data_IF_795716385193
#
_entry.id   IF_795716385193
#
_cell.length_a   1.000
_cell.length_b   1.000
_cell.length_c   1.000
_cell.angle_alpha   90.00
_cell.angle_beta   90.00
_cell.angle_gamma   90.00
#
_symmetry.space_group_name_H-M   'P 1'
#
loop_
_entity.id
_entity.type
_entity.pdbx_description
1 polymer ?
#
# COMPACT_ATOMS: atom_id res chain seq x y z
N UNK A 1 -3.53 -2.43 18.41
CA UNK A 1 -4.14 -2.20 16.74
C UNK A 1 -5.44 -2.52 16.30
N UNK A 2 -6.00 -2.02 15.58
CA UNK A 2 -7.47 -2.78 15.47
C UNK A 2 -7.17 -3.20 13.91
N UNK A 3 -7.28 -4.23 13.83
CA UNK A 3 -7.25 -5.38 12.90
C UNK A 3 -8.55 -5.01 12.24
N UNK A 4 -8.64 -4.24 11.33
CA UNK A 4 -9.50 -3.84 10.31
C UNK A 4 -9.51 -4.74 9.30
N UNK A 5 -10.67 -5.94 9.59
CA UNK A 5 -11.06 -7.37 8.93
C UNK A 5 -11.23 -7.24 7.68
N UNK A 6 -10.49 -6.09 6.60
CA UNK A 6 -10.98 -6.04 5.26
C UNK A 6 -9.93 -7.60 4.08
N UNK A 7 -10.34 -8.46 4.59
CA UNK A 7 -9.88 -9.77 3.42
C UNK A 7 -9.26 -9.16 2.37
N UNK A 8 -8.39 -9.32 1.63
CA UNK A 8 -8.04 -8.57 0.35
C UNK A 8 -9.16 -9.90 -0.99
N UNK A 9 -9.58 -8.72 -1.74
CA UNK A 9 -10.39 -9.54 -3.14
C UNK A 9 -9.66 -10.90 -3.26
N UNK A 10 -10.24 -12.44 -3.82
CA UNK A 10 -9.95 -13.25 -4.32
C UNK A 10 -8.97 -13.01 -5.54
N UNK A 11 -7.51 -13.78 -5.61
CA UNK A 11 -6.59 -12.96 -6.82
C UNK A 11 -5.77 -12.04 -6.43
N UNK A 12 -6.02 -11.26 -4.72
CA UNK A 12 -5.40 -9.77 -4.82
C UNK A 12 -4.40 -10.13 -3.13
N UNK A 13 -4.05 -8.98 -2.68
CA UNK A 13 -3.36 -8.99 -1.69
C UNK A 13 -2.96 -7.62 -0.96
N UNK A 14 -2.94 -7.28 -0.29
CA UNK A 14 -2.65 -6.15 0.25
C UNK A 14 -1.00 -5.97 0.49
N UNK A 15 -0.17 -4.69 0.04
CA UNK A 15 0.67 -4.34 0.28
C UNK A 15 0.79 -3.03 1.13
N UNK A 16 1.33 -2.98 2.34
CA UNK A 16 2.16 -1.69 3.22
C UNK A 16 3.63 -1.56 2.94
N UNK A 17 3.78 -0.15 2.55
CA UNK A 17 4.61 0.21 2.38
C UNK A 17 5.10 1.92 2.97
N UNK A 18 6.14 1.98 3.78
CA UNK A 18 6.43 3.66 4.38
C UNK A 18 6.29 4.41 3.32
N UNK A 19 7.06 3.90 2.02
CA UNK A 19 7.52 5.22 0.89
C UNK A 19 7.13 4.31 -0.19
N UNK A 20 7.27 5.00 -1.55
CA UNK A 20 7.22 4.62 -3.10
C UNK A 20 7.65 5.04 -3.99
N UNK A 21 8.48 4.81 -5.01
CA UNK A 21 8.87 5.78 -6.41
C UNK A 21 7.35 5.96 -7.09
N UNK A 22 7.47 7.36 -7.14
CA UNK A 22 6.22 7.48 -8.23
C UNK A 22 6.68 7.32 -9.63
N UNK A 23 6.22 6.37 -10.28
CA UNK A 23 6.53 6.03 -11.86
C UNK A 23 7.31 6.90 -12.63
N UNK A 24 6.12 8.13 -12.56
CA UNK A 24 6.50 9.44 -13.59
C UNK A 24 7.32 10.28 -13.19
N UNK A 25 7.51 10.51 -12.11
CA UNK A 25 8.34 11.70 -11.76
C UNK A 25 9.62 11.22 -11.24
N UNK A 26 10.10 9.95 -10.75
CA UNK A 26 10.87 9.10 -10.26
C UNK A 26 11.53 9.43 -8.69
N UNK A 27 10.70 10.11 -8.32
CA UNK A 27 10.35 11.05 -6.69
C UNK A 27 10.03 9.86 -6.02
N UNK A 28 10.59 10.35 -4.24
CA UNK A 28 9.76 8.96 -3.21
C UNK A 28 8.81 10.01 -2.81
N UNK A 29 7.90 9.41 -2.34
CA UNK A 29 6.59 9.34 -2.36
C UNK A 29 6.26 9.24 -0.85
N UNK A 30 6.40 9.78 0.31
CA UNK A 30 6.70 9.65 1.83
C UNK A 30 5.03 9.85 2.10
N UNK A 31 4.24 9.09 3.01
CA UNK A 31 2.79 9.76 3.69
C UNK A 31 2.84 10.74 4.63
N UNK A 32 2.07 11.89 4.71
CA UNK A 32 2.47 12.67 5.06
C UNK A 32 1.79 12.63 7.12
N UNK A 33 0.46 11.82 7.01
CA UNK A 33 -0.18 12.16 8.16
C UNK A 33 -0.61 10.36 9.08
N UNK A 34 -0.10 9.62 7.77
CA UNK A 34 0.11 8.00 8.08
C UNK A 34 1.49 7.59 8.58
N UNK A 35 0.88 6.19 8.68
CA UNK A 35 2.41 5.37 8.79
C UNK A 35 2.34 4.98 7.73
N UNK A 36 1.66 3.90 6.62
CA UNK A 36 2.17 3.88 5.49
C UNK A 36 1.19 3.75 4.80
N UNK A 37 1.51 3.67 3.41
CA UNK A 37 0.77 3.47 2.29
C UNK A 37 0.21 2.09 2.16
N UNK A 38 -1.36 2.07 1.90
CA UNK A 38 -1.87 0.30 1.80
C UNK A 38 -2.23 0.47 0.06
N UNK A 39 -1.67 -0.63 -0.82
CA UNK A 39 -2.17 -0.83 -1.95
C UNK A 39 -2.79 -2.20 -2.36
N UNK A 40 -3.85 -2.65 -2.84
CA UNK A 40 -4.52 -3.45 -3.54
C UNK A 40 -3.21 -3.94 -4.53
N UNK A 41 -2.81 -4.72 -4.42
CA UNK A 41 -1.77 -5.80 -5.38
C UNK A 41 -2.02 -6.63 -5.52
N UNK A 42 -2.68 -7.29 -7.46
CA UNK A 42 -2.87 -8.41 -7.91
C UNK A 42 -1.84 -9.64 -7.03
N UNK A 43 -2.81 -10.97 -6.60
CA UNK A 43 -1.53 -12.01 -6.42
C UNK A 43 -0.89 -12.60 -7.32
N UNK A 44 0.45 -13.29 -7.20
CA UNK A 44 0.87 -13.98 -8.44
C UNK A 44 0.32 -15.53 -8.57
#
# INVERSE_FOLDING_TARGET
METTNRPAPPGFRWVCCKCFKHWRTGKLVYPKTADCFMFLVRAR
#
